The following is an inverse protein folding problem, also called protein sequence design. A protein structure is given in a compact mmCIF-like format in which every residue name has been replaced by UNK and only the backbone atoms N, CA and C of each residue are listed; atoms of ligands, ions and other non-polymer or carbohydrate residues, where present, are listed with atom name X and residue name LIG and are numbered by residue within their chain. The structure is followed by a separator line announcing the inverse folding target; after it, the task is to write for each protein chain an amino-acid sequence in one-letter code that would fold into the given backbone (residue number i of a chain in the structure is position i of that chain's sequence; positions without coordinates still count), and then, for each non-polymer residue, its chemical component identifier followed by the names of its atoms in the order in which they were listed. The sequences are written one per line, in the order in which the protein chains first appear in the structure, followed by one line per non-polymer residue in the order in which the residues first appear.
data_IF_871518691505
#
_entry.id   IF_871518691505
#
_cell.length_a   1.000
_cell.length_b   1.000
_cell.length_c   1.000
_cell.angle_alpha   90.00
_cell.angle_beta   90.00
_cell.angle_gamma   90.00
#
_symmetry.space_group_name_H-M   'P 1'
#
loop_
_entity.id
_entity.type
_entity.pdbx_description
1 polymer ?
#
# COMPACT_ATOMS: atom_id res chain seq x y z
N UNK A 1 11.08 2.85 37.32
CA UNK A 1 10.22 3.74 37.47
C UNK A 1 9.49 3.57 36.39
N UNK A 2 8.79 2.65 35.93
CA UNK A 2 7.13 2.84 36.41
C UNK A 2 6.35 3.87 35.35
N UNK A 3 5.25 2.95 34.27
CA UNK A 3 4.02 3.59 33.77
C UNK A 3 4.22 5.26 33.11
N UNK A 4 4.26 5.20 31.72
CA UNK A 4 3.73 5.81 30.98
C UNK A 4 2.38 4.93 30.35
N UNK A 5 1.24 5.18 31.10
CA UNK A 5 -0.24 4.95 30.59
C UNK A 5 -0.74 6.15 29.36
N UNK A 6 -0.78 5.29 28.24
CA UNK A 6 -1.05 5.89 26.95
C UNK A 6 -2.92 5.93 27.26
N UNK A 7 -3.22 6.62 26.81
CA UNK A 7 -4.82 7.24 27.45
C UNK A 7 -5.23 7.33 25.92
N UNK A 8 -5.99 6.42 25.36
CA UNK A 8 -6.60 6.00 24.21
C UNK A 8 -7.89 6.33 24.48
N UNK A 9 -8.23 7.76 23.76
CA UNK A 9 -9.71 8.46 24.07
C UNK A 9 -10.27 8.16 22.72
N UNK A 10 -12.17 7.34 23.58
CA UNK A 10 -12.72 6.25 22.65
C UNK A 10 -13.64 7.23 23.04
N UNK A 11 -14.45 8.20 21.96
CA UNK A 11 -15.78 8.64 21.84
C UNK A 11 -17.04 7.89 21.15
N UNK A 12 -17.75 7.06 21.89
CA UNK A 12 -18.96 6.18 21.62
C UNK A 12 -20.11 7.31 21.63
N UNK A 13 -20.57 7.21 20.39
CA UNK A 13 -21.65 7.95 19.87
C UNK A 13 -22.45 6.80 19.64
N UNK A 14 -23.88 6.85 20.15
CA UNK A 14 -25.19 5.82 19.86
C UNK A 14 -25.68 6.45 18.95
N UNK A 15 -26.23 5.55 17.97
CA UNK A 15 -26.82 5.38 16.11
C UNK A 15 -28.00 5.13 16.91
N UNK A 16 -28.49 6.45 16.72
CA UNK A 16 -30.27 5.92 16.32
C UNK A 16 -30.74 6.06 14.91
N UNK A 17 -31.84 5.53 14.85
CA UNK A 17 -32.56 5.23 13.64
C UNK A 17 -32.51 6.25 12.84
N UNK A 18 -32.51 6.40 11.46
CA UNK A 18 -33.58 6.70 10.68
C UNK A 18 -33.63 6.18 9.16
N UNK A 19 -34.68 6.46 8.36
CA UNK A 19 -35.49 5.44 7.44
C UNK A 19 -34.99 5.75 6.11
N UNK A 20 -35.32 4.49 5.25
CA UNK A 20 -35.23 5.09 4.02
C UNK A 20 -36.85 5.93 3.14
N UNK A 21 -36.41 6.58 2.18
CA UNK A 21 -37.16 6.30 1.02
C UNK A 21 -36.46 7.09 -0.04
N UNK A 22 -37.15 6.86 -1.77
CA UNK A 22 -36.70 6.59 -2.04
C UNK A 22 -36.28 7.21 -3.89
N UNK A 23 -36.06 6.43 -4.99
CA UNK A 23 -35.85 6.70 -6.57
C UNK A 23 -36.91 7.67 -6.96
N UNK A 24 -36.54 8.61 -8.21
CA UNK A 24 -37.55 9.30 -8.77
C UNK A 24 -36.71 9.43 -10.32
N UNK A 25 -37.52 8.44 -11.73
CA UNK A 25 -37.05 8.83 -12.97
C UNK A 25 -37.50 9.82 -13.59
N UNK A 26 -36.89 10.90 -14.31
CA UNK A 26 -37.99 11.55 -15.30
C UNK A 26 -37.35 11.06 -16.67
N UNK A 27 -38.05 11.53 -17.82
CA UNK A 27 -37.64 11.09 -19.09
C UNK A 27 -37.60 12.12 -20.02
N UNK A 28 -37.51 11.84 -21.08
CA UNK A 28 -37.99 12.41 -22.49
C UNK A 28 -36.94 13.55 -22.59
N UNK A 29 -36.53 13.80 -24.05
CA UNK A 29 -36.90 13.37 -25.46
C UNK A 29 -35.98 13.56 -26.48
N UNK A 30 -36.23 12.72 -27.36
CA UNK A 30 -35.65 12.20 -28.68
C UNK A 30 -35.32 13.86 -29.51
N UNK A 31 -34.24 13.85 -30.15
CA UNK A 31 -33.79 14.26 -32.05
C UNK A 31 -32.79 13.82 -32.40
N UNK A 32 -33.86 12.59 -33.39
CA UNK A 32 -33.48 13.39 -34.96
C UNK A 32 -31.78 12.79 -35.54
N UNK A 33 -32.32 11.93 -36.29
CA UNK A 33 -31.70 11.55 -37.24
C UNK A 33 -30.49 12.37 -38.34
N UNK A 34 -29.66 11.89 -38.40
CA UNK A 34 -28.89 12.13 -40.12
C UNK A 34 -27.36 11.12 -40.11
N UNK A 35 -27.31 10.47 -41.23
CA UNK A 35 -26.87 9.40 -41.43
C UNK A 35 -25.97 10.09 -42.81
N UNK A 36 -24.41 10.29 -42.79
CA UNK A 36 -23.51 9.78 -44.20
C UNK A 36 -22.27 10.19 -43.58
N UNK A 37 -21.54 9.38 -43.25
CA UNK A 37 -20.04 9.09 -43.98
C UNK A 37 -19.10 7.62 -43.85
N UNK A 38 -19.40 7.10 -44.18
CA UNK A 38 -18.58 5.49 -44.49
C UNK A 38 -17.12 5.95 -44.72
N UNK A 39 -15.85 5.41 -43.77
CA UNK A 39 -14.76 5.56 -44.55
C UNK A 39 -14.01 3.81 -44.39
N UNK A 40 -14.10 3.35 -45.40
CA UNK A 40 -13.55 1.97 -45.40
C UNK A 40 -12.13 1.94 -44.70
N UNK A 41 -11.34 1.31 -44.20
CA UNK A 41 -10.13 1.26 -43.61
C UNK A 41 -9.76 -0.23 -43.49
N UNK A 42 -9.04 -0.51 -45.03
CA UNK A 42 -8.06 -1.96 -45.52
C UNK A 42 -7.77 -2.45 -44.54
N UNK A 43 -8.05 -3.69 -44.47
CA UNK A 43 -6.69 -4.56 -43.09
C UNK A 43 -5.54 -4.65 -44.23
N UNK A 44 -4.35 -4.21 -43.98
CA UNK A 44 -3.33 -4.63 -44.41
C UNK A 44 -2.97 -6.27 -43.28
N UNK A 45 -2.71 -7.68 -44.23
CA UNK A 45 -2.32 -8.63 -43.82
C UNK A 45 -0.42 -8.66 -43.45
N UNK A 46 -0.28 -7.83 -42.29
CA UNK A 46 1.57 -8.20 -41.80
C UNK A 46 1.89 -9.37 -41.54
N UNK A 47 2.96 -9.64 -42.74
CA UNK A 47 3.66 -11.36 -42.99
C UNK A 47 4.27 -11.79 -42.11
N UNK A 48 4.63 -12.72 -41.15
CA UNK A 48 5.41 -13.60 -40.46
C UNK A 48 6.41 -12.87 -39.67
N UNK A 49 7.51 -12.34 -40.58
CA UNK A 49 8.53 -11.82 -40.09
C UNK A 49 8.36 -10.48 -39.28
N UNK A 50 7.53 -9.87 -39.62
CA UNK A 50 7.03 -8.46 -38.59
C UNK A 50 6.64 -8.80 -37.24
N UNK A 51 6.27 -10.05 -36.86
CA UNK A 51 5.94 -11.06 -35.55
C UNK A 51 7.23 -11.11 -35.09
N UNK A 52 8.06 -11.56 -35.63
CA UNK A 52 9.34 -11.27 -34.70
C UNK A 52 9.76 -10.76 -34.01
N UNK A 53 9.58 -8.87 -34.35
CA UNK A 53 10.14 -7.93 -33.95
C UNK A 53 9.66 -7.23 -32.70
N UNK A 54 8.01 -7.72 -32.07
CA UNK A 54 7.40 -7.24 -31.17
C UNK A 54 7.32 -8.43 -30.17
N UNK A 55 7.97 -9.53 -30.62
CA UNK A 55 8.22 -10.47 -29.09
C UNK A 55 9.65 -10.13 -29.06
N UNK A 56 10.40 -9.37 -28.77
CA UNK A 56 11.71 -8.71 -28.44
C UNK A 56 12.14 -7.85 -27.06
N UNK A 57 10.94 -7.54 -26.52
CA UNK A 57 10.72 -6.78 -25.42
C UNK A 57 9.91 -7.68 -24.41
N UNK A 58 10.06 -8.25 -23.93
CA UNK A 58 10.19 -8.82 -22.64
C UNK A 58 11.09 -8.02 -21.37
N UNK A 59 10.30 -7.12 -20.96
CA UNK A 59 10.73 -6.69 -20.16
C UNK A 59 11.92 -6.40 -19.15
N UNK A 60 12.67 -5.39 -19.93
CA UNK A 60 14.08 -5.06 -19.28
C UNK A 60 13.01 -4.59 -17.97
N UNK A 61 13.59 -4.28 -16.54
CA UNK A 61 13.19 -3.64 -15.63
C UNK A 61 13.38 -2.09 -15.99
N UNK A 62 12.51 -1.45 -15.52
CA UNK A 62 12.35 0.05 -16.26
C UNK A 62 13.62 0.60 -15.76
N UNK A 63 14.11 0.98 -16.72
CA UNK A 63 16.03 2.25 -16.62
C UNK A 63 15.22 3.11 -15.34
N UNK A 64 15.78 3.08 -14.04
CA UNK A 64 14.94 4.09 -13.14
C UNK A 64 16.72 5.43 -13.14
N UNK A 65 15.77 6.53 -14.10
CA UNK A 65 16.58 7.47 -13.91
C UNK A 65 16.45 8.14 -12.46
N UNK A 66 17.59 8.56 -11.76
CA UNK A 66 18.10 8.56 -10.52
C UNK A 66 18.01 10.27 -10.97
N UNK A 67 17.41 11.33 -9.97
CA UNK A 67 17.73 12.40 -9.86
C UNK A 67 18.97 12.99 -10.01
N UNK A 68 19.70 13.57 -10.93
CA UNK A 68 20.87 14.32 -11.33
C UNK A 68 21.96 15.75 -10.47
N UNK A 69 19.90 16.07 -9.92
CA UNK A 69 20.29 17.12 -9.36
C UNK A 69 21.16 17.11 -8.14
N UNK A 70 21.81 18.39 -7.79
CA UNK A 70 22.83 18.80 -6.52
C UNK A 70 21.72 18.76 -5.42
N UNK A 71 21.71 18.00 -4.47
CA UNK A 71 20.92 18.35 -3.18
C UNK A 71 21.50 19.36 -2.44
N UNK A 72 20.71 20.18 -1.99
CA UNK A 72 20.77 21.27 -1.31
C UNK A 72 19.48 21.27 0.01
N UNK A 73 18.86 20.80 0.08
CA UNK A 73 17.75 20.60 1.36
C UNK A 73 16.85 19.22 1.29
N UNK A 74 16.36 18.79 2.71
CA UNK A 74 15.23 18.36 2.37
C UNK A 74 13.68 18.68 2.33
N UNK A 75 14.20 20.15 2.07
CA UNK A 75 12.43 20.72 1.87
C UNK A 75 11.28 21.02 2.94
N UNK A 76 10.28 21.30 2.73
CA UNK A 76 9.43 21.30 3.78
C UNK A 76 8.97 19.93 4.48
N UNK A 77 8.51 19.83 5.28
CA UNK A 77 7.84 18.84 6.50
C UNK A 77 6.24 18.55 6.60
N UNK A 78 5.42 18.15 5.66
CA UNK A 78 4.13 18.09 5.23
C UNK A 78 3.93 17.22 6.43
N UNK A 79 3.91 17.05 7.44
CA UNK A 79 3.84 16.19 8.73
C UNK A 79 4.74 17.06 9.93
N UNK A 80 5.33 18.11 9.78
CA UNK A 80 5.30 18.86 11.07
C UNK A 80 5.80 20.12 10.90
N UNK A 81 4.36 20.40 11.80
CA UNK A 81 3.35 21.57 11.53
C UNK A 81 4.10 23.26 12.35
N UNK A 82 5.89 22.59 12.96
CA UNK A 82 6.20 24.15 13.16
C UNK A 82 7.71 24.78 12.21
N UNK A 83 7.67 25.79 12.09
CA UNK A 83 9.36 26.23 11.59
C UNK A 83 10.13 25.33 12.17
N UNK A 84 10.53 24.84 11.07
CA UNK A 84 12.36 24.46 11.25
C UNK A 84 13.05 24.28 11.64
N UNK A 85 14.09 24.09 12.45
CA UNK A 85 15.61 24.00 12.75
C UNK A 85 16.07 23.47 11.25
N UNK A 86 17.27 24.33 10.94
CA UNK A 86 18.33 24.11 9.92
C UNK A 86 18.75 22.44 9.82
N UNK A 87 19.01 22.21 8.18
CA UNK A 87 19.71 21.01 8.23
C UNK A 87 20.70 20.85 8.45
N UNK A 88 21.36 20.17 9.70
CA UNK A 88 22.83 20.02 9.83
C UNK A 88 23.60 19.23 8.61
N UNK A 89 24.38 19.37 8.86
CA UNK A 89 25.56 18.81 7.45
C UNK A 89 27.00 18.86 8.14
N UNK A 90 27.86 17.90 7.42
CA UNK A 90 28.66 17.36 8.02
C UNK A 90 29.72 16.97 6.70
N UNK A 91 30.80 17.68 5.76
CA UNK A 91 31.52 17.13 5.02
C UNK A 91 32.76 16.72 5.32
N UNK A 92 33.32 16.00 4.69
CA UNK A 92 34.45 15.00 5.16
C UNK A 92 35.21 14.09 3.63
N UNK A 93 36.42 14.59 2.81
CA UNK A 93 37.32 13.73 2.16
C UNK A 93 37.35 12.43 2.52
N UNK A 94 37.10 12.17 4.09
CA UNK A 94 37.93 10.77 4.28
C UNK A 94 36.68 9.85 5.11
N UNK A 95 36.65 8.74 5.19
CA UNK A 95 35.79 8.19 6.37
C UNK A 95 35.96 8.15 8.03
N UNK A 96 36.89 8.72 7.93
CA UNK A 96 37.70 9.24 9.57
C UNK A 96 37.10 10.72 9.85
N UNK A 97 37.18 11.59 9.17
CA UNK A 97 36.53 13.22 8.97
C UNK A 97 35.26 13.15 9.33
N UNK A 98 34.51 12.43 8.53
CA UNK A 98 33.00 12.44 8.13
C UNK A 98 32.29 11.80 9.45
N UNK A 99 33.41 10.23 10.45
CA UNK A 99 32.92 9.77 11.21
C UNK A 99 32.92 10.99 12.29
N UNK A 100 34.35 11.53 12.45
CA UNK A 100 34.70 12.71 14.40
C UNK A 100 33.20 13.65 13.96
N UNK A 101 33.24 14.63 12.70
CA UNK A 101 31.92 15.01 12.55
C UNK A 101 30.81 14.75 12.98
N UNK A 102 29.99 13.70 12.72
CA UNK A 102 28.99 12.66 13.26
C UNK A 102 29.33 12.47 14.66
N UNK A 103 30.43 12.42 15.71
CA UNK A 103 30.78 12.11 16.59
C UNK A 103 30.45 13.34 17.49
N UNK A 104 30.91 15.11 16.33
CA UNK A 104 30.97 15.91 17.57
C UNK A 104 28.80 16.70 17.19
N UNK A 105 28.43 16.44 16.28
CA UNK A 105 28.12 17.22 15.62
C UNK A 105 26.08 16.49 15.85
N UNK A 106 26.12 15.42 15.22
CA UNK A 106 24.90 14.75 15.17
C UNK A 106 24.38 14.46 16.82
N UNK A 107 22.75 14.59 16.80
CA UNK A 107 22.48 14.44 18.22
C UNK A 107 21.92 13.25 18.78
N UNK A 108 21.85 12.70 19.74
CA UNK A 108 21.42 11.42 20.70
C UNK A 108 19.62 11.53 20.31
N UNK A 109 18.89 11.97 19.29
CA UNK A 109 17.78 12.01 18.82
C UNK A 109 17.43 11.12 18.02
N UNK A 110 15.72 10.90 17.90
CA UNK A 110 15.11 10.38 16.69
C UNK A 110 15.03 11.51 15.76
N UNK A 111 14.88 10.75 14.16
CA UNK A 111 15.50 11.85 12.95
C UNK A 111 15.92 11.14 12.12
N UNK A 112 15.83 11.92 10.72
CA UNK A 112 15.95 10.82 9.10
C UNK A 112 17.30 11.77 9.16
N UNK A 113 17.93 11.12 7.86
CA UNK A 113 19.68 11.41 7.82
C UNK A 113 19.79 10.97 5.60
N UNK A 114 20.25 11.63 5.79
CA UNK A 114 20.54 11.67 4.02
C UNK A 114 22.61 11.68 3.82
N UNK A 115 22.85 10.70 3.29
CA UNK A 115 24.03 9.92 2.50
C UNK A 115 24.33 11.01 1.12
N UNK A 116 25.19 12.07 1.07
CA UNK A 116 25.68 12.48 -0.43
C UNK A 116 26.61 11.90 -1.06
N UNK A 117 26.77 11.72 -2.39
CA UNK A 117 27.80 11.60 -3.23
C UNK A 117 28.78 12.71 -3.18
N UNK A 118 30.29 12.61 -3.65
CA UNK A 118 30.74 13.50 -4.27
C UNK A 118 30.82 14.35 -5.42
N UNK A 119 29.60 14.06 -5.87
CA UNK A 119 28.91 14.89 -7.19
C UNK A 119 27.78 16.08 -6.32
N UNK A 120 27.21 15.64 -5.21
CA UNK A 120 26.37 16.33 -4.30
C UNK A 120 25.17 15.72 -4.70
N UNK A 121 24.80 14.76 -4.77
CA UNK A 121 23.90 13.87 -5.11
C UNK A 121 23.16 13.20 -3.79
N UNK A 122 21.70 12.87 -3.41
CA UNK A 122 21.44 12.67 -2.30
C UNK A 122 21.12 10.87 -2.58
N UNK A 123 22.30 10.50 -1.85
CA UNK A 123 22.09 8.81 -2.94
C UNK A 123 21.66 7.43 -1.32
N UNK A 124 21.36 8.47 -0.78
CA UNK A 124 20.40 7.09 0.29
C UNK A 124 19.79 8.06 1.50
N UNK A 125 18.53 7.76 2.11
CA UNK A 125 17.76 8.76 3.28
C UNK A 125 17.17 7.02 4.04
N UNK A 126 18.02 7.58 5.60
CA UNK A 126 17.38 6.64 6.16
C UNK A 126 16.70 7.25 7.43
N UNK A 127 16.23 6.83 8.48
CA UNK A 127 15.73 7.28 9.66
C UNK A 127 16.67 6.51 10.68
N UNK A 128 16.57 7.35 12.21
CA UNK A 128 16.52 5.91 13.21
C UNK A 128 16.13 6.90 14.64
N UNK A 129 16.28 6.24 16.02
CA UNK A 129 15.51 6.80 17.05
C UNK A 129 16.86 7.32 17.87
N UNK A 130 17.99 6.99 17.19
CA UNK A 130 19.08 7.81 17.68
C UNK A 130 20.32 7.81 16.56
N UNK A 131 20.27 9.13 15.95
CA UNK A 131 20.79 9.86 14.99
C UNK A 131 22.27 9.31 14.88
N UNK A 132 23.24 9.77 15.97
CA UNK A 132 24.25 9.67 16.32
C UNK A 132 24.63 8.14 16.37
N UNK A 133 24.17 7.39 16.93
CA UNK A 133 24.21 5.97 17.17
C UNK A 133 24.23 5.34 15.63
N UNK A 134 23.18 5.55 14.81
CA UNK A 134 23.20 5.18 14.03
C UNK A 134 23.89 5.87 12.85
N UNK A 135 24.04 6.97 12.37
CA UNK A 135 25.40 7.12 11.45
C UNK A 135 26.91 7.13 11.90
N UNK A 136 27.12 6.53 13.32
CA UNK A 136 28.17 5.76 13.80
C UNK A 136 28.55 4.90 13.23
N UNK A 137 27.34 3.71 13.20
CA UNK A 137 27.50 2.17 12.75
C UNK A 137 27.69 2.07 11.35
N UNK A 138 27.77 3.23 9.97
CA UNK A 138 28.15 3.35 8.63
C UNK A 138 29.79 2.59 8.67
N UNK A 139 31.02 3.37 9.81
CA UNK A 139 31.96 3.04 9.86
C UNK A 139 32.50 2.23 10.73
N UNK A 140 32.18 1.15 10.98
CA UNK A 140 31.98 -0.08 11.86
C UNK A 140 32.81 -0.73 10.51
N UNK A 141 34.19 -1.60 11.15
CA UNK A 141 35.00 -2.40 9.75
C UNK A 141 34.06 -3.54 9.20
N UNK A 142 33.27 -3.77 9.56
CA UNK A 142 32.45 -5.58 9.18
C UNK A 142 31.45 -5.19 8.26
N UNK A 143 31.45 -3.83 7.87
CA UNK A 143 30.04 -3.19 6.89
C UNK A 143 30.58 -3.25 5.24
N UNK A 144 32.26 -3.37 4.96
CA UNK A 144 32.64 -3.18 3.62
C UNK A 144 31.97 -3.79 2.60
N UNK A 145 32.05 -5.08 2.85
CA UNK A 145 31.02 -5.83 1.90
C UNK A 145 30.01 -5.65 1.81
N UNK A 146 28.78 -5.33 2.54
CA UNK A 146 27.16 -5.39 3.02
C UNK A 146 27.42 -3.67 2.09
N UNK A 147 25.77 -3.45 1.82
CA UNK A 147 25.00 -2.33 1.53
C UNK A 147 25.75 -1.18 2.26
N UNK A 148 25.62 -0.99 3.67
CA UNK A 148 25.91 -0.01 4.32
C UNK A 148 27.40 0.45 3.91
N UNK A 149 28.57 -0.55 3.97
CA UNK A 149 30.12 -0.02 3.45
C UNK A 149 29.55 0.76 2.01
N UNK A 150 29.14 0.35 0.75
CA UNK A 150 28.97 0.61 -0.33
C UNK A 150 27.84 1.99 0.26
N UNK A 151 27.30 2.65 1.07
CA UNK A 151 26.78 3.87 1.19
C UNK A 151 28.36 4.31 1.75
N UNK A 152 28.48 4.30 2.82
CA UNK A 152 29.60 4.92 3.46
C UNK A 152 30.85 4.71 2.82
N UNK A 153 31.46 4.35 1.61
CA UNK A 153 32.39 4.69 0.39
C UNK A 153 32.12 5.42 -0.33
N UNK A 154 30.57 5.71 -0.60
CA UNK A 154 30.60 6.64 -1.85
C UNK A 154 29.84 8.09 -1.15
N UNK A 155 29.48 7.80 0.29
CA UNK A 155 29.21 9.52 0.81
C UNK A 155 31.05 9.98 0.82
N UNK A 156 30.63 11.83 0.51
CA UNK A 156 31.21 12.55 0.68
C UNK A 156 31.09 13.63 2.07
N UNK A 157 30.26 13.86 2.11
CA UNK A 157 28.56 14.50 3.39
C UNK A 157 27.43 13.70 3.71
N UNK A 158 27.21 13.92 4.92
CA UNK A 158 26.42 13.30 5.51
C UNK A 158 25.69 14.47 5.85
N UNK A 159 24.14 14.76 5.92
CA UNK A 159 23.43 15.63 6.74
C UNK A 159 21.92 14.75 7.66
N UNK A 160 21.90 15.83 7.81
CA UNK A 160 20.88 15.00 9.15
C UNK A 160 19.49 16.40 9.66
N UNK A 161 18.28 15.89 9.70
CA UNK A 161 16.96 16.39 10.31
C UNK A 161 16.72 15.67 11.93
N UNK A 162 16.94 16.42 12.91
CA UNK A 162 15.91 15.73 14.20
C UNK A 162 14.64 16.19 13.63
N UNK A 163 14.43 15.45 14.47
CA UNK A 163 12.80 14.55 15.02
C UNK A 163 12.14 14.55 15.92
N UNK A 164 11.38 14.92 16.44
CA UNK A 164 10.21 14.99 17.75
C UNK A 164 9.79 13.45 18.33
N UNK A 165 9.84 12.72 16.97
CA UNK A 165 10.09 11.37 17.80
C UNK A 165 9.97 10.32 16.79
N UNK A 166 10.50 8.95 16.73
CA UNK A 166 10.64 8.07 16.26
C UNK A 166 9.02 7.63 14.72
N UNK A 167 8.34 7.99 15.37
CA UNK A 167 6.98 8.12 14.09
C UNK A 167 7.33 9.31 13.42
N UNK A 168 7.17 10.65 13.44
CA UNK A 168 7.82 11.89 12.61
C UNK A 168 9.18 11.20 11.68
N UNK A 169 9.80 10.97 12.54
CA UNK A 169 10.96 10.12 11.59
C UNK A 169 11.12 9.16 10.65
N UNK A 170 9.95 8.25 11.15
CA UNK A 170 9.10 7.59 9.44
C UNK A 170 8.50 8.04 8.89
N UNK A 171 7.68 8.89 9.21
CA UNK A 171 6.53 9.88 8.00
C UNK A 171 7.72 10.35 7.30
N UNK A 172 8.69 11.10 7.84
CA UNK A 172 9.43 11.97 7.35
C UNK A 172 10.61 11.21 6.18
N UNK A 173 10.79 9.92 6.52
CA UNK A 173 11.71 9.10 5.60
C UNK A 173 11.23 8.63 4.49
N UNK A 174 9.73 8.39 5.06
CA UNK A 174 9.05 7.69 3.53
C UNK A 174 8.49 8.88 2.49
N UNK A 175 8.47 10.13 3.04
CA UNK A 175 8.09 11.31 2.17
C UNK A 175 10.02 11.57 1.70
N UNK A 176 10.66 11.72 2.22
CA UNK A 176 11.93 11.84 1.54
C UNK A 176 12.29 10.99 0.66
N UNK A 177 12.00 9.62 0.88
CA UNK A 177 12.50 8.64 -0.14
C UNK A 177 11.38 8.39 -1.17
N UNK A 178 10.28 9.04 -1.02
CA UNK A 178 9.60 8.97 -2.45
C UNK A 178 9.30 10.27 -3.18
N UNK A 179 10.07 11.45 -2.95
CA UNK A 179 10.31 12.73 -2.75
C UNK A 179 11.76 12.46 -4.17
N UNK A 180 12.75 11.94 -3.34
CA UNK A 180 13.99 12.16 -4.31
C UNK A 180 14.69 10.61 -4.81
N UNK A 181 14.21 9.54 -4.02
CA UNK A 181 14.22 8.40 -4.78
C UNK A 181 15.50 8.35 -5.34
N UNK A 182 16.34 7.88 -3.63
CA UNK A 182 17.60 7.86 -3.78
C UNK A 182 18.09 6.05 -4.25
N UNK A 183 19.05 6.31 -4.97
CA UNK A 183 19.32 4.99 -5.75
C UNK A 183 19.73 3.48 -4.82
N UNK A 184 19.89 4.08 -3.54
CA UNK A 184 20.69 2.98 -2.82
C UNK A 184 19.45 2.71 -1.75
N UNK A 185 18.59 3.76 -1.91
CA UNK A 185 17.00 2.98 -1.28
C UNK A 185 16.35 2.03 -1.86
N UNK A 186 15.20 1.14 -1.68
CA UNK A 186 15.15 -0.16 -2.45
C UNK A 186 13.37 -0.22 -2.20
N UNK A 187 13.55 0.07 -0.73
CA UNK A 187 12.15 0.22 -0.13
C UNK A 187 11.67 1.56 0.03
N UNK A 188 10.29 1.79 -0.18
CA UNK A 188 9.41 2.87 -0.23
C UNK A 188 9.38 3.38 -1.59
N UNK A 189 10.51 3.43 -2.50
CA UNK A 189 10.53 3.83 -4.35
C UNK A 189 9.60 3.81 -4.61
N UNK A 190 8.70 4.82 -4.80
CA UNK A 190 7.44 4.65 -5.86
C UNK A 190 7.49 3.40 -6.91
N UNK A 191 8.39 3.70 -7.97
CA UNK A 191 8.81 2.80 -9.18
C UNK A 191 8.76 1.20 -8.82
N UNK A 192 9.42 0.90 -7.34
CA UNK A 192 9.49 -0.17 -7.17
C UNK A 192 8.70 -0.92 -6.16
N UNK A 193 7.74 -0.35 -5.66
CA UNK A 193 6.52 -0.17 -4.65
C UNK A 193 4.96 0.32 -4.95
N UNK A 194 4.83 -0.18 -6.39
CA UNK A 194 3.46 0.48 -6.88
C UNK A 194 2.39 -0.53 -6.28
N UNK A 195 1.29 0.61 -5.39
CA UNK A 195 0.19 0.00 -5.14
C UNK A 195 -0.61 -0.86 -6.07
N UNK A 196 -1.40 -1.94 -5.00
CA UNK A 196 -2.23 -2.79 -6.28
C UNK A 196 -3.41 -2.99 -5.55
N UNK A 197 -4.16 -2.92 -5.73
CA UNK A 197 -5.70 -3.81 -5.28
C UNK A 197 -6.55 -4.82 -5.57
N UNK A 198 -6.42 -5.91 -4.81
CA UNK A 198 -7.04 -6.87 -4.87
C UNK A 198 -8.90 -6.34 -4.88
N UNK A 199 -9.34 -7.29 -6.00
CA UNK A 199 -10.99 -7.20 -6.71
C UNK A 199 -11.62 -8.53 -6.45
N UNK A 200 -12.66 -8.27 -5.91
CA UNK A 200 -13.84 -9.54 -6.31
C UNK A 200 -14.50 -8.39 -7.08
N UNK A 201 -15.05 -9.14 -8.43
CA UNK A 201 -16.10 -8.65 -8.96
C UNK A 201 -15.88 -9.09 -10.55
N UNK A 202 -16.67 -8.37 -11.54
CA UNK A 202 -16.65 -8.18 -13.38
C UNK A 202 -17.69 -9.27 -13.28
N UNK A 203 -19.23 -8.66 -13.17
CA UNK A 203 -20.05 -9.08 -13.49
C UNK A 203 -19.94 -10.03 -15.38
N UNK A 204 -20.82 -10.74 -15.74
CA UNK A 204 -21.78 -11.96 -14.62
C UNK A 204 -21.05 -12.86 -14.09
N UNK A 205 -20.01 -13.46 -14.82
CA UNK A 205 -19.44 -14.45 -13.31
C UNK A 205 -18.09 -13.69 -12.79
N UNK A 206 -18.58 -13.37 -12.05
CA UNK A 206 -17.55 -12.46 -10.32
C UNK A 206 -15.60 -13.37 -10.52
N UNK A 207 -14.96 -12.85 -10.77
CA UNK A 207 -13.50 -13.59 -10.37
C UNK A 207 -12.64 -12.44 -9.30
N UNK A 208 -11.66 -13.03 -8.89
CA UNK A 208 -10.49 -12.45 -8.34
C UNK A 208 -9.86 -11.75 -9.29
N UNK A 209 -9.09 -10.43 -9.45
CA UNK A 209 -8.49 -10.28 -9.82
C UNK A 209 -7.49 -8.94 -9.14
N UNK A 210 -6.40 -8.56 -9.78
CA UNK A 210 -5.65 -7.23 -8.76
C UNK A 210 -5.72 -6.08 -10.23
N UNK A 211 -5.69 -4.71 -9.53
CA UNK A 211 -5.73 -3.41 -10.33
C UNK A 211 -4.61 -2.32 -10.31
N UNK A 212 -4.12 -1.38 -10.86
CA UNK A 212 -2.99 -0.57 -10.05
C UNK A 212 -4.54 0.72 -9.34
N UNK A 213 -5.36 0.89 -9.58
CA UNK A 213 -6.30 1.88 -9.43
C UNK A 213 -7.79 1.11 -8.21
N UNK A 214 -8.29 1.74 -7.63
CA UNK A 214 -9.11 1.25 -6.88
C UNK A 214 -10.45 1.21 -8.41
N UNK A 215 -11.00 0.20 -7.81
CA UNK A 215 -12.36 -0.35 -8.39
C UNK A 215 -13.54 -0.19 -8.03
N UNK A 216 -14.41 0.67 -8.66
CA UNK A 216 -15.22 1.25 -8.03
C UNK A 216 -16.93 -0.07 -8.24
N UNK A 217 -16.30 -0.52 -9.66
CA UNK A 217 -17.00 -1.60 -9.63
C UNK A 217 -17.20 -3.13 -9.20
N UNK A 218 -16.43 -3.18 -7.98
CA UNK A 218 -15.96 -4.23 -7.40
C UNK A 218 -16.56 -4.79 -6.77
N UNK A 219 -17.44 -5.99 -6.21
CA UNK A 219 -18.12 -6.31 -5.03
C UNK A 219 -17.40 -6.18 -3.90
N UNK A 220 -16.08 -6.81 -3.66
CA UNK A 220 -14.84 -5.91 -2.59
C UNK A 220 -13.80 -6.40 -3.22
N UNK A 221 -12.95 -4.85 -2.73
CA UNK A 221 -11.30 -4.26 -2.88
C UNK A 221 -10.96 -4.56 -1.43
N UNK A 222 -9.73 -5.03 -1.16
CA UNK A 222 -8.52 -4.81 -0.61
C UNK A 222 -7.65 -4.40 -0.72
N UNK A 223 -6.41 -3.52 -0.09
CA UNK A 223 -5.46 -2.31 -0.28
C UNK A 223 -5.41 -1.11 0.16
N UNK A 224 -4.54 -0.57 -0.60
CA UNK A 224 -3.46 -1.06 -1.55
C UNK A 224 -2.22 -1.87 -0.64
N UNK A 225 -2.35 -2.58 -1.53
CA UNK A 225 -0.95 -4.13 -1.17
C UNK A 225 0.31 -3.86 -1.75
N UNK A 226 1.68 -4.13 -1.40
CA UNK A 226 2.76 -3.82 -1.74
C UNK A 226 3.32 -5.65 -2.07
N UNK A 227 3.55 -5.62 -3.43
CA UNK A 227 3.68 -7.33 -3.70
C UNK A 227 3.13 -7.54 -4.63
N UNK A 228 3.29 -7.52 -5.94
CA UNK A 228 2.16 -7.46 -7.01
C UNK A 228 2.37 -9.15 -6.98
N UNK A 229 3.28 -9.61 -7.03
CA UNK A 229 4.02 -11.00 -7.51
C UNK A 229 2.95 -12.48 -6.67
N UNK A 230 3.36 -11.67 -5.14
CA UNK A 230 2.91 -12.41 -4.07
C UNK A 230 1.04 -12.63 -4.33
N UNK A 231 0.53 -11.40 -4.57
CA UNK A 231 -0.66 -11.55 -4.52
C UNK A 231 -1.47 -12.15 -6.10
N UNK A 232 -0.48 -11.85 -7.12
CA UNK A 232 -0.86 -12.30 -8.41
C UNK A 232 -0.93 -14.25 -8.16
N UNK A 233 0.38 -14.35 -7.46
CA UNK A 233 0.13 -16.03 -6.86
C UNK A 233 -0.82 -16.46 -5.82
N UNK A 234 -1.45 -15.87 -5.34
CA UNK A 234 -2.76 -15.70 -4.53
C UNK A 234 -3.35 -16.04 -5.20
N UNK A 235 -4.07 -14.99 -6.12
CA UNK A 235 -5.00 -14.66 -6.88
C UNK A 235 -5.47 -16.01 -7.52
N UNK A 236 -4.26 -17.00 -8.75
CA UNK A 236 -4.33 -17.84 -8.74
C UNK A 236 -4.75 -18.91 -8.64
N UNK A 237 -4.24 -19.45 -7.08
CA UNK A 237 -4.37 -20.05 -6.30
C UNK A 237 -5.86 -19.98 -5.46
N UNK A 238 -6.58 -18.58 -5.52
CA UNK A 238 -7.82 -18.86 -4.45
C UNK A 238 -8.90 -18.91 -6.04
N UNK A 239 -8.45 -18.73 -6.98
CA UNK A 239 -9.66 -18.88 -8.30
C UNK A 239 -9.96 -20.10 -8.69
N UNK A 240 -8.67 -21.08 -8.38
CA UNK A 240 -8.41 -22.71 -8.39
C UNK A 240 -8.99 -22.96 -7.72
N UNK A 241 -9.33 -23.09 -5.87
CA UNK A 241 -9.35 -23.48 -4.70
C UNK A 241 -11.04 -23.53 -5.35
N UNK A 242 -11.92 -21.86 -5.21
CA UNK A 242 -13.40 -21.62 -5.32
C UNK A 242 -13.70 -21.63 -6.88
N UNK A 243 -13.12 -22.70 -7.49
CA UNK A 243 -13.40 -22.86 -8.97
C UNK A 243 -13.81 -21.79 -9.69
N UNK A 244 -13.51 -20.82 -9.14
CA UNK A 244 -13.75 -19.25 -10.02
C UNK A 244 -12.72 -19.06 -11.38
N UNK A 245 -13.63 -18.26 -12.55
CA UNK A 245 -12.97 -18.09 -14.12
C UNK A 245 -12.06 -16.92 -13.59
N UNK A 246 -10.45 -17.09 -14.18
CA UNK A 246 -9.45 -16.40 -14.42
C UNK A 246 -9.57 -15.92 -16.38
N UNK A 247 -10.47 -16.12 -16.67
CA UNK A 247 -9.99 -16.15 -18.44
C UNK A 247 -9.91 -14.71 -18.93
N UNK A 248 -9.43 -14.21 -19.85
CA UNK A 248 -9.60 -13.11 -20.13
C UNK A 248 -11.18 -11.99 -20.41
N UNK A 249 -11.07 -10.51 -19.88
CA UNK A 249 -12.35 -10.33 -19.81
C UNK A 249 -13.36 -10.30 -21.28
N UNK A 250 -12.56 -10.68 -22.54
CA UNK A 250 -12.98 -10.92 -23.49
C UNK A 250 -14.12 -11.90 -23.91
N UNK A 251 -13.88 -12.98 -22.74
CA UNK A 251 -14.60 -14.12 -22.58
C UNK A 251 -15.90 -14.07 -22.08
N UNK A 252 -17.19 -14.44 -22.88
CA UNK A 252 -18.57 -14.08 -22.71
C UNK A 252 -19.13 -15.34 -21.52
N UNK A 253 -19.21 -15.03 -20.44
CA UNK A 253 -20.07 -16.11 -19.40
C UNK A 253 -21.18 -15.42 -19.55
N UNK A 254 -21.88 -17.08 -19.57
CA UNK A 254 -23.03 -16.91 -19.32
C UNK A 254 -23.71 -18.66 -18.41
N UNK A 255 -25.01 -18.82 -17.78
CA UNK A 255 -25.06 -19.54 -16.74
C UNK A 255 -26.13 -20.64 -17.42
N UNK A 256 -26.35 -21.72 -17.21
CA UNK A 256 -27.38 -23.22 -17.26
C UNK A 256 -28.43 -22.26 -17.51
N UNK A 257 -29.15 -21.98 -16.36
CA UNK A 257 -29.93 -21.64 -15.58
C UNK A 257 -30.53 -19.85 -16.34
N UNK A 258 -29.47 -19.33 -17.05
CA UNK A 258 -30.31 -18.15 -17.67
C UNK A 258 -31.14 -18.19 -19.18
N UNK A 259 -32.52 -18.07 -18.75
CA UNK A 259 -33.52 -17.51 -19.66
C UNK A 259 -32.50 -16.90 -20.67
N UNK A 260 -32.70 -17.59 -22.20
CA UNK A 260 -32.27 -17.36 -23.53
C UNK A 260 -33.25 -17.44 -24.93
N UNK A 261 -33.73 -16.46 -25.79
CA UNK A 261 -34.46 -16.48 -26.39
C UNK A 261 -33.99 -17.41 -26.99
N UNK A 262 -33.08 -17.95 -27.34
CA UNK A 262 -32.25 -19.10 -28.75
C UNK A 262 -31.61 -20.08 -27.76
N UNK A 263 -31.56 -21.41 -28.82
CA UNK A 263 -30.22 -22.20 -28.15
C UNK A 263 -28.62 -21.80 -27.67
N UNK A 264 -28.71 -21.87 -26.89
CA UNK A 264 -26.80 -22.07 -26.44
C UNK A 264 -26.00 -23.26 -27.26
N UNK A 265 -25.14 -22.23 -28.09
CA UNK A 265 -23.97 -22.90 -28.71
C UNK A 265 -23.41 -23.41 -28.14
N UNK A 266 -22.90 -24.89 -27.66
CA UNK A 266 -22.33 -25.49 -26.78
C UNK A 266 -20.52 -25.41 -27.18
N UNK A 267 -19.91 -24.66 -26.58
CA UNK A 267 -18.35 -24.93 -27.14
C UNK A 267 -17.72 -25.45 -26.08
N UNK A 268 -16.69 -26.03 -27.01
CA UNK A 268 -15.40 -27.20 -26.05
C UNK A 268 -14.92 -26.50 -24.58
N UNK A 269 -15.00 -27.45 -23.86
CA UNK A 269 -14.71 -26.64 -22.91
C UNK A 269 -13.03 -26.50 -22.41
N UNK A 270 -12.61 -25.95 -21.46
CA UNK A 270 -11.03 -25.23 -22.13
C UNK A 270 -10.63 -26.22 -20.89
N UNK A 271 -9.10 -26.77 -20.58
CA UNK A 271 -8.56 -27.78 -19.98
C UNK A 271 -8.73 -26.82 -18.47
N UNK A 272 -9.11 -25.87 -17.97
CA UNK A 272 -9.74 -25.95 -16.43
C UNK A 272 -10.62 -25.89 -16.13
N UNK A 273 -11.85 -26.34 -17.32
CA UNK A 273 -13.09 -27.26 -17.00
C UNK A 273 -12.81 -28.52 -16.58
N UNK A 274 -11.85 -28.83 -17.29
CA UNK A 274 -11.45 -30.42 -17.18
C UNK A 274 -11.11 -30.88 -16.18
N UNK A 275 -9.96 -29.93 -15.64
CA UNK A 275 -9.07 -30.43 -14.48
C UNK A 275 -10.17 -30.17 -12.96
N UNK A 276 -11.21 -29.32 -13.33
CA UNK A 276 -12.01 -28.86 -12.24
C UNK A 276 -11.59 -27.43 -11.23
N UNK A 277 -10.69 -27.08 -12.23
CA UNK A 277 -9.94 -25.74 -11.92
C UNK A 277 -10.96 -24.40 -11.86
N UNK A 278 -11.93 -24.63 -12.42
CA UNK A 278 -12.96 -23.51 -12.78
C UNK A 278 -14.68 -24.34 -13.07
N UNK A 279 -15.39 -23.61 -12.45
CA UNK A 279 -16.67 -24.23 -13.03
C UNK A 279 -17.26 -24.48 -14.47
N UNK A 280 -16.32 -23.32 -15.60
CA UNK A 280 -16.49 -23.39 -16.15
C UNK A 280 -17.84 -22.18 -16.93
N UNK A 281 -18.26 -20.88 -16.65
CA UNK A 281 -19.46 -19.93 -16.99
C UNK A 281 -19.34 -19.77 -18.15
N UNK A 282 -18.12 -19.82 -18.71
CA UNK A 282 -17.95 -19.44 -20.13
C UNK A 282 -18.69 -20.25 -21.15
N UNK A 283 -18.80 -21.63 -20.97
CA UNK A 283 -19.68 -22.55 -21.39
C UNK A 283 -21.15 -23.33 -21.26
N UNK A 284 -21.63 -22.11 -20.17
CA UNK A 284 -22.87 -22.33 -19.47
C UNK A 284 -22.84 -23.61 -18.56
N UNK A 285 -21.36 -24.38 -18.17
CA UNK A 285 -21.22 -25.28 -17.54
C UNK A 285 -21.67 -25.75 -16.26
N UNK A 286 -22.57 -24.23 -15.41
CA UNK A 286 -22.79 -23.92 -13.97
C UNK A 286 -24.44 -23.40 -13.93
N UNK A 287 -24.96 -23.56 -12.95
CA UNK A 287 -25.94 -22.84 -12.54
C UNK A 287 -25.07 -21.23 -11.88
N UNK A 288 -25.75 -20.07 -12.17
CA UNK A 288 -25.78 -19.03 -11.41
C UNK A 288 -25.54 -18.94 -10.03
N UNK A 289 -26.53 -19.81 -9.31
CA UNK A 289 -26.39 -19.75 -7.80
C UNK A 289 -25.20 -20.66 -7.37
N UNK A 290 -25.01 -21.63 -8.28
CA UNK A 290 -23.87 -22.63 -7.49
C UNK A 290 -22.60 -21.72 -7.65
N UNK A 291 -22.31 -20.85 -9.16
CA UNK A 291 -21.50 -20.12 -9.10
C UNK A 291 -21.19 -18.91 -7.58
N UNK A 292 -22.28 -18.30 -7.75
CA UNK A 292 -22.69 -17.16 -6.83
C UNK A 292 -22.17 -18.06 -5.40
N UNK A 293 -21.95 -19.19 -4.80
CA UNK A 293 -21.91 -19.44 -3.49
C UNK A 293 -20.38 -19.75 -4.14
N UNK A 294 -19.69 -20.52 -4.96
CA UNK A 294 -18.17 -20.18 -4.82
C UNK A 294 -17.89 -18.67 -4.75
N UNK A 295 -18.15 -18.00 -5.47
CA UNK A 295 -18.23 -16.55 -4.87
C UNK A 295 -18.27 -15.78 -3.54
N UNK A 296 -19.03 -16.20 -3.04
CA UNK A 296 -19.56 -16.22 -1.65
C UNK A 296 -18.31 -16.47 -0.62
N UNK A 297 -17.62 -17.92 -0.90
CA UNK A 297 -16.95 -18.34 -0.15
C UNK A 297 -15.82 -17.83 -0.34
N UNK A 298 -14.89 -17.09 -1.38
CA UNK A 298 -14.23 -16.57 -1.90
C UNK A 298 -14.36 -15.36 -0.98
N UNK A 299 -15.39 -14.47 -1.01
CA UNK A 299 -15.62 -13.45 -0.47
C UNK A 299 -15.27 -13.08 1.35
N UNK A 300 -15.95 -14.66 1.83
CA UNK A 300 -15.61 -14.55 3.67
C UNK A 300 -14.19 -15.06 3.79
N UNK A 301 -13.58 -15.79 2.98
CA UNK A 301 -12.34 -15.97 3.08
C UNK A 301 -11.64 -14.64 3.01
N UNK A 302 -11.83 -13.80 1.89
CA UNK A 302 -11.25 -12.33 2.31
C UNK A 302 -11.52 -11.40 3.21
N UNK A 303 -12.50 -11.73 3.72
CA UNK A 303 -12.96 -11.12 4.89
C UNK A 303 -12.38 -11.40 6.28
N UNK A 304 -12.23 -12.66 6.20
CA UNK A 304 -10.92 -13.37 7.76
C UNK A 304 -12.64 -14.00 7.96
N UNK A 305 -13.07 -14.44 7.39
CA UNK A 305 -14.49 -15.02 8.05
C UNK A 305 -14.14 -16.77 7.81
N UNK A 306 -13.58 -17.32 6.78
CA UNK A 306 -13.01 -18.97 6.83
C UNK A 306 -12.02 -18.74 6.82
N UNK A 307 -10.84 -19.30 7.25
CA UNK A 307 -9.61 -20.40 7.36
C UNK A 307 -9.43 -21.44 6.13
N UNK A 308 -10.77 -22.08 5.85
CA UNK A 308 -10.43 -23.37 5.38
C UNK A 308 -9.47 -23.51 3.97
N UNK A 309 -9.83 -22.64 3.02
CA UNK A 309 -8.51 -22.36 2.10
C UNK A 309 -6.87 -23.03 2.41
N UNK A 310 -6.43 -22.88 3.38
CA UNK A 310 -5.11 -22.59 4.19
C UNK A 310 -4.98 -24.16 4.19
N UNK A 311 -6.11 -24.68 5.29
CA UNK A 311 -5.95 -25.80 5.86
C UNK A 311 -5.69 -26.82 4.64
N UNK A 312 -6.92 -26.41 3.46
CA UNK A 312 -6.68 -27.64 2.47
C UNK A 312 -4.97 -27.70 1.72
N UNK A 313 -4.38 -26.57 1.68
CA UNK A 313 -3.35 -26.92 0.92
C UNK A 313 -2.65 -26.90 2.28
N UNK A 314 -2.00 -27.09 3.32
CA UNK A 314 -1.59 -27.70 4.28
C UNK A 314 -1.72 -29.41 4.38
N UNK A 315 -2.63 -29.93 4.26
CA UNK A 315 -3.40 -31.17 4.57
C UNK A 315 -2.91 -31.65 2.57
N UNK A 316 -3.17 -30.90 1.56
CA UNK A 316 -2.60 -31.12 0.45
C UNK A 316 -1.20 -31.68 0.34
N UNK A 317 -0.05 -30.62 0.77
CA UNK A 317 1.00 -30.61 1.02
C UNK A 317 1.31 -31.38 2.02
N UNK A 318 1.34 -31.63 2.68
CA UNK A 318 1.63 -33.10 3.81
C UNK A 318 1.52 -34.45 3.45
N UNK A 319 0.05 -34.48 2.58
CA UNK A 319 -0.22 -35.87 1.84
C UNK A 319 0.79 -35.68 0.61
N UNK A 320 1.23 -34.72 -0.06
CA UNK A 320 1.93 -34.97 -1.22
C UNK A 320 3.64 -35.28 -0.65
N UNK A 321 4.00 -34.52 0.58
CA UNK A 321 4.95 -35.22 1.14
C UNK A 321 4.98 -36.75 1.38
N UNK A 322 4.19 -36.84 2.21
CA UNK A 322 4.03 -38.76 2.91
C UNK A 322 4.18 -39.48 1.95
N UNK A 323 3.85 -39.25 0.49
CA UNK A 323 4.03 -39.89 -0.43
C UNK A 323 5.23 -39.61 -1.73
N UNK A 324 6.29 -38.95 -0.85
CA UNK A 324 7.69 -38.48 -2.04
C UNK A 324 7.22 -37.76 -2.91
N UNK A 325 6.19 -36.96 -3.02
CA UNK A 325 6.17 -36.30 -3.86
C UNK A 325 6.73 -34.81 -4.27
N UNK A 326 8.14 -34.81 -3.56
CA UNK A 326 8.78 -33.33 -3.25
C UNK A 326 8.46 -32.67 -4.19
N UNK A 327 8.15 -32.28 -5.00
CA UNK A 327 8.11 -31.05 -6.08
C UNK A 327 6.89 -30.43 -5.62
N UNK A 328 5.98 -31.46 -5.90
CA UNK A 328 4.27 -30.87 -5.59
C UNK A 328 4.11 -30.52 -4.14
N UNK A 329 5.14 -30.60 -3.35
CA UNK A 329 4.83 -30.72 -1.76
C UNK A 329 5.39 -29.12 -2.03
N UNK A 330 6.63 -28.76 -2.39
CA UNK A 330 7.27 -27.57 -3.10
C UNK A 330 6.46 -26.66 -3.22
N UNK A 331 5.49 -26.75 -4.40
CA UNK A 331 4.76 -25.98 -5.27
C UNK A 331 3.18 -25.76 -4.29
N UNK A 332 2.69 -26.68 -3.39
CA UNK A 332 2.23 -26.52 -2.49
C UNK A 332 2.21 -25.78 -1.60
N UNK A 333 3.73 -25.90 -0.96
CA UNK A 333 4.26 -24.74 -0.17
C UNK A 333 4.29 -23.15 -0.40
N UNK A 334 4.74 -23.11 -1.55
CA UNK A 334 4.51 -21.74 -1.79
C UNK A 334 3.23 -21.08 -2.10
N UNK A 335 2.09 -22.31 -2.31
CA UNK A 335 0.34 -21.33 -2.56
C UNK A 335 -0.02 -21.77 -1.19
N UNK A 336 0.72 -22.05 -0.50
CA UNK A 336 0.45 -21.75 1.48
C UNK A 336 0.93 -20.42 1.53
N UNK A 337 2.08 -20.23 1.35
CA UNK A 337 2.62 -19.01 1.76
C UNK A 337 2.31 -17.84 1.23
N UNK A 338 1.87 -18.22 -0.09
CA UNK A 338 1.36 -16.74 -0.61
C UNK A 338 -0.25 -16.72 0.07
N UNK A 339 -0.94 -17.63 -0.03
CA UNK A 339 -2.12 -17.84 0.76
C UNK A 339 -2.31 -17.33 1.92
N UNK A 340 -1.25 -17.14 3.28
CA UNK A 340 -1.19 -17.24 4.32
C UNK A 340 -0.90 -15.58 4.58
N UNK A 341 0.06 -15.30 3.40
CA UNK A 341 0.63 -13.58 3.10
C UNK A 341 -0.21 -12.89 3.26
N UNK A 342 -1.01 -13.11 1.82
CA UNK A 342 -2.78 -12.05 1.51
C UNK A 342 -3.83 -12.04 2.91
N UNK A 343 -4.47 -13.61 3.17
CA UNK A 343 -4.95 -13.43 4.44
C UNK A 343 -4.74 -12.71 5.69
N UNK A 344 -3.14 -12.92 6.11
CA UNK A 344 -2.75 -11.24 7.11
C UNK A 344 -2.70 -10.47 6.95
N UNK A 345 -2.56 -9.69 5.38
CA UNK A 345 -2.67 -8.73 4.90
C UNK A 345 -3.98 -8.33 4.93
N UNK A 346 -4.86 -8.70 4.28
CA UNK A 346 -6.37 -8.46 4.21
C UNK A 346 -7.49 -8.42 5.72
N UNK A 347 -7.03 -9.14 6.97
CA UNK A 347 -7.26 -8.95 8.32
C UNK A 347 -6.31 -7.47 8.81
N UNK A 348 -5.28 -7.59 8.37
CA UNK A 348 -4.85 -6.42 8.81
C UNK A 348 -4.79 -4.76 8.89
N UNK A 349 -5.45 -4.97 6.96
CA UNK A 349 -5.96 -4.01 6.10
C UNK A 349 -7.36 -3.65 6.81
N UNK A 350 -8.33 -4.65 7.03
CA UNK A 350 -9.45 -4.42 7.42
C UNK A 350 -9.31 -3.94 9.10
N UNK A 351 -8.66 -4.37 9.86
CA UNK A 351 -8.58 -3.72 11.25
C UNK A 351 -8.02 -2.41 11.04
N UNK A 352 -6.99 -1.73 10.08
CA UNK A 352 -6.96 -0.36 9.92
C UNK A 352 -7.81 0.35 9.69
N UNK A 353 -8.49 0.14 8.54
CA UNK A 353 -9.87 0.75 8.13
C UNK A 353 -10.78 1.24 9.30
N UNK A 354 -11.05 -0.16 10.00
CA UNK A 354 -12.23 -0.60 11.32
C UNK A 354 -12.15 0.50 12.37
N UNK A 355 -10.55 0.24 12.80
CA UNK A 355 -10.30 1.01 14.37
C UNK A 355 -9.92 2.29 13.68
N UNK A 356 -8.76 1.82 12.81
CA UNK A 356 -7.30 3.37 13.85
C UNK A 356 -8.33 4.34 12.55
N UNK A 357 -9.54 4.91 13.46
CA UNK A 357 -9.45 6.39 13.75
C UNK A 357 -9.29 6.72 14.75
N UNK A 358 -8.69 7.60 14.94
CA UNK A 358 -7.96 8.16 16.58
C UNK A 358 -7.09 9.42 16.10
N UNK A 359 -6.88 9.86 17.39
CA UNK A 359 -5.51 11.47 17.12
C UNK A 359 -4.60 10.62 17.67
N UNK A 360 -3.48 10.82 17.13
CA UNK A 360 -2.34 9.92 17.49
C UNK A 360 -1.31 11.08 18.59
N UNK A 361 -1.27 11.11 19.49
CA UNK A 361 -0.99 12.32 20.36
C UNK A 361 0.81 12.12 20.50
N UNK A 362 1.93 12.46 20.12
CA UNK A 362 3.31 12.15 20.34
C UNK A 362 3.73 13.34 20.97
N UNK A 363 4.50 13.21 21.98
CA UNK A 363 5.67 13.62 22.72
C UNK A 363 6.64 14.06 21.98
N UNK A 364 7.34 15.46 21.96
CA UNK A 364 8.18 15.32 20.99
C UNK A 364 9.82 15.16 22.28
N UNK A 365 10.53 14.56 22.30
CA UNK A 365 11.88 14.48 22.60
C UNK A 365 12.21 15.88 22.15
N UNK A 366 12.88 17.00 22.55
CA UNK A 366 13.48 17.89 23.13
C UNK A 366 14.24 18.65 22.45
N UNK A 367 14.33 18.60 20.72
CA UNK A 367 15.30 18.55 19.66
C UNK A 367 15.86 20.12 19.43
N UNK A 368 15.94 20.75 20.50
CA UNK A 368 16.41 21.82 20.41
C UNK A 368 15.08 23.15 20.33
N UNK A 369 14.44 23.19 21.53
CA UNK A 369 13.89 24.30 21.97
C UNK A 369 14.61 25.35 22.34
N UNK A 370 13.80 27.24 22.03
CA UNK A 370 13.65 27.74 23.08
C UNK A 370 12.91 29.28 22.24
N UNK A 371 12.55 30.34 22.84
CA UNK A 371 11.23 30.22 23.84
C UNK A 371 10.05 30.51 22.70
N UNK A 372 8.99 30.09 23.82
CA UNK A 372 7.64 30.23 23.54
C UNK A 372 6.41 29.22 23.33
N UNK A 373 7.34 28.13 24.20
CA UNK A 373 6.64 26.79 24.54
C UNK A 373 5.32 25.93 23.92
N UNK A 374 5.62 24.60 24.02
CA UNK A 374 4.64 23.95 23.98
C UNK A 374 4.60 23.20 25.80
N UNK A 375 3.24 22.96 25.71
CA UNK A 375 3.07 22.22 27.28
C UNK A 375 3.84 20.98 27.30
N UNK A 376 3.89 20.71 28.97
CA UNK A 376 4.73 19.26 29.54
C UNK A 376 4.23 17.94 29.14
N UNK A 377 3.22 17.88 27.87
CA UNK A 377 2.93 16.64 27.83
C UNK A 377 2.55 15.84 26.11
N UNK A 378 2.62 16.54 25.36
CA UNK A 378 2.57 16.49 23.77
C UNK A 378 2.74 17.56 22.67
N UNK A 379 3.40 17.19 21.64
CA UNK A 379 3.87 18.59 20.78
C UNK A 379 3.33 18.08 19.62
N UNK A 380 2.76 17.47 19.12
CA UNK A 380 2.22 17.09 17.95
C UNK A 380 1.17 16.09 17.64
N UNK A 381 0.41 16.46 17.18
CA UNK A 381 -0.60 15.32 16.81
C UNK A 381 -1.60 15.29 15.40
N UNK A 382 -1.50 13.97 15.64
CA UNK A 382 -1.49 13.11 13.49
C UNK A 382 -3.30 12.73 14.06
N UNK A 383 -3.77 12.92 12.81
CA UNK A 383 -5.03 13.22 12.35
C UNK A 383 -5.33 11.73 11.19
N UNK A 384 -5.76 10.90 11.97
CA UNK A 384 -5.32 9.06 11.56
C UNK A 384 -7.01 8.88 11.21
N UNK A 385 -7.20 8.43 9.91
CA UNK A 385 -9.12 8.01 9.85
C UNK A 385 -8.80 6.81 8.85
N UNK A 386 -9.46 5.92 9.38
CA UNK A 386 -9.49 4.24 8.49
C UNK A 386 -8.05 3.94 8.53
N UNK A 387 -7.05 4.16 8.99
CA UNK A 387 -5.81 3.80 9.08
C UNK A 387 -4.69 5.09 8.11
N UNK A 388 -5.14 5.92 7.42
CA UNK A 388 -4.37 6.79 6.70
C UNK A 388 -4.28 8.23 7.49
N UNK A 389 -3.01 8.48 7.35
CA UNK A 389 -2.68 9.92 7.72
C UNK A 389 -3.91 10.95 6.84
N UNK A 390 -4.13 12.02 7.78
CA UNK A 390 -5.05 13.02 7.07
C UNK A 390 -4.65 14.43 7.39
N UNK A 391 -3.34 14.45 8.02
CA UNK A 391 -3.08 15.69 8.94
C UNK A 391 -2.25 15.35 9.80
N UNK A 392 -1.47 16.68 10.45
CA UNK A 392 -0.56 16.94 11.55
C UNK A 392 -1.15 18.56 11.66
N UNK A 393 -1.44 18.59 13.50
CA UNK A 393 -1.46 19.99 14.00
C UNK A 393 -0.65 19.89 15.21
N UNK A 394 -0.78 21.11 15.23
CA UNK A 394 0.32 21.17 16.67
C UNK A 394 -0.48 20.95 17.69
N UNK A 395 -0.02 20.82 19.45
CA UNK A 395 -0.96 20.14 20.43
C UNK A 395 -1.42 21.95 20.46
N UNK A 396 -2.92 21.88 21.58
CA UNK A 396 -3.39 22.84 21.37
C UNK A 396 -2.90 23.13 22.96
N UNK A 397 -1.98 24.42 22.84
CA UNK A 397 -2.04 24.67 24.57
C UNK A 397 -2.69 25.49 25.27
N UNK A 398 -3.29 26.81 24.60
CA UNK A 398 -4.79 27.45 25.21
C UNK A 398 -5.93 26.88 24.99
N UNK A 399 -6.33 26.99 26.15
CA UNK A 399 -8.32 27.14 25.92
C UNK A 399 -9.31 27.42 24.55
N UNK A 400 -8.63 28.37 24.18
CA UNK A 400 -9.27 29.06 22.94
C UNK A 400 -8.83 28.50 21.85
N UNK A 401 -7.46 27.98 21.38
CA UNK A 401 -7.26 26.71 20.76
C UNK A 401 -7.51 24.89 21.13
N UNK A 402 -7.66 24.30 22.20
CA UNK A 402 -8.57 23.48 22.57
C UNK A 402 -10.06 23.67 21.73
N UNK A 403 -10.48 24.90 22.14
CA UNK A 403 -11.81 24.82 21.77
C UNK A 403 -12.17 24.93 20.22
N UNK A 404 -11.75 25.91 19.69
CA UNK A 404 -11.32 25.76 17.77
C UNK A 404 -11.12 24.48 17.58
N UNK A 405 -10.06 23.42 18.44
CA UNK A 405 -9.23 22.35 17.57
C UNK A 405 -10.93 21.43 17.40
N UNK A 406 -11.05 21.33 18.76
CA UNK A 406 -12.47 20.51 18.78
C UNK A 406 -13.73 20.65 17.91
N UNK A 407 -13.49 22.15 17.79
CA UNK A 407 -14.94 22.25 16.82
C UNK A 407 -14.40 21.52 15.11
N UNK A 408 -12.88 21.58 14.71
CA UNK A 408 -12.61 20.93 13.27
C UNK A 408 -12.28 19.78 13.58
N UNK A 409 -12.24 18.98 14.92
CA UNK A 409 -11.85 17.53 14.92
C UNK A 409 -13.60 16.49 15.37
N UNK A 410 -14.53 17.44 15.65
CA UNK A 410 -16.10 16.81 15.34
C UNK A 410 -16.40 17.06 14.11
N UNK A 411 -16.17 18.31 12.83
CA UNK A 411 -16.54 18.43 11.84
C UNK A 411 -15.62 17.23 11.13
N UNK A 412 -14.22 16.83 11.53
CA UNK A 412 -13.72 15.91 10.61
C UNK A 412 -14.11 14.49 10.85
N UNK A 413 -14.66 14.43 12.59
CA UNK A 413 -15.32 12.75 12.46
C UNK A 413 -16.67 12.55 11.59
N UNK A 414 -17.49 13.87 11.76
CA UNK A 414 -18.71 13.85 11.26
C UNK A 414 -18.83 13.62 10.06
N UNK A 415 -18.13 14.60 9.19
CA UNK A 415 -17.90 14.70 7.45
C UNK A 415 -17.41 13.25 6.90
N UNK A 416 -18.83 12.74 6.32
CA UNK A 416 -18.72 11.85 5.20
C UNK A 416 -17.85 12.13 4.43
N UNK A 417 -17.29 11.14 3.58
CA UNK A 417 -15.99 11.04 2.69
C UNK A 417 -16.41 11.83 1.23
N UNK A 418 -16.94 13.23 1.66
CA UNK A 418 -16.86 14.37 0.38
C UNK A 418 -15.17 15.21 0.85
N UNK A 419 -14.85 15.03 0.09
CA UNK A 419 -13.26 16.13 0.17
C UNK A 419 -13.43 16.94 0.80
N UNK A 420 -12.54 16.96 2.03
CA UNK A 420 -12.36 17.82 3.11
C UNK A 420 -11.75 18.88 2.36
N UNK A 421 -11.51 19.73 2.02
CA UNK A 421 -10.45 20.47 1.49
C UNK A 421 -9.41 20.62 2.40
N UNK A 422 -8.17 21.04 2.25
CA UNK A 422 -6.81 21.37 2.39
C UNK A 422 -5.84 19.98 3.20
N UNK A 423 -6.45 18.98 2.81
CA UNK A 423 -5.54 17.53 3.32
C UNK A 423 -6.05 15.95 2.79
N UNK A 424 -5.42 16.23 1.27
CA UNK A 424 -5.87 14.99 0.61
C UNK A 424 -5.31 13.65 1.33
N UNK A 425 -6.36 12.81 1.08
CA UNK A 425 -6.03 11.54 1.66
C UNK A 425 -4.92 10.77 1.07
N UNK A 426 -3.83 10.16 1.72
CA UNK A 426 -2.95 9.58 1.31
C UNK A 426 -2.42 8.54 1.39
N UNK A 427 -3.58 7.25 0.31
CA UNK A 427 -3.37 5.78 0.77
C UNK A 427 -2.09 5.09 0.96
N UNK A 428 -1.10 6.06 0.40
CA UNK A 428 0.64 5.07 0.86
C UNK A 428 0.53 5.14 2.28
N UNK A 429 0.03 5.77 3.02
CA UNK A 429 0.24 6.07 4.34
C UNK A 429 -0.01 4.59 4.93
N UNK A 430 -1.22 4.33 4.66
CA UNK A 430 -1.87 3.45 5.13
C UNK A 430 -1.41 1.72 5.52
N UNK A 431 -0.72 1.26 4.58
CA UNK A 431 1.08 0.30 5.33
C UNK A 431 1.29 0.54 6.00
N UNK A 432 2.06 1.94 6.30
CA UNK A 432 2.88 2.62 7.35
C UNK A 432 2.33 2.34 8.61
N UNK A 433 1.03 2.96 8.63
CA UNK A 433 0.51 3.21 9.65
C UNK A 433 -0.10 1.78 10.58
N UNK A 434 -0.58 1.09 9.46
CA UNK A 434 -1.00 -0.43 9.94
C UNK A 434 0.34 -1.39 10.34
N UNK A 435 1.55 -0.96 9.73
CA UNK A 435 2.68 -1.68 10.41
C UNK A 435 3.49 -0.94 11.75
N UNK A 436 3.32 0.61 11.83
CA UNK A 436 3.77 1.28 13.16
C UNK A 436 3.03 0.72 14.34
N UNK A 437 1.52 0.50 14.22
CA UNK A 437 1.11 0.20 15.52
C UNK A 437 0.55 -0.74 15.75
N UNK A 438 1.26 -2.01 14.79
CA UNK A 438 1.29 -3.35 15.21
C UNK A 438 2.48 -3.65 15.96
N UNK A 439 3.34 -3.09 15.71
CA UNK A 439 5.00 -3.20 16.40
C UNK A 439 4.87 -2.43 17.99
N UNK A 440 4.18 -0.97 18.12
CA UNK A 440 3.89 -0.32 18.70
C UNK A 440 2.76 -0.13 19.56
N UNK A 441 2.76 -1.68 19.87
CA UNK A 441 1.03 -1.85 20.67
C UNK A 441 1.41 -2.05 22.28
N UNK A 442 1.27 -0.57 23.02
CA UNK A 442 1.68 -0.58 24.55
C UNK A 442 -0.15 -0.30 24.90
#
# INVERSE_FOLDING_TARGET
MRDARVRVLYAILTVSQCRTLPLERDTLTDVGQNMANVKIHHYRILTAMETAAILSHADAPPEVEFSEDVFVDFGPDPYFPFQRTGLERVDGDTKEALRDGVKRFAPRAPGVYGMIDALGRLVYVGKSKLLRNRLLSYFLPNNEEDKAGRIAATSSAIVWEAQPSEFAALLREQYLIRHFQPRFNVQGLPKRQQPIFLCLGRPPAEQLYTTRQPDANATLQIGPLFGATRAARSLEVLNRIFKLRDCGTKQKCSFTDQLQLFDIELRPGCIRLEIESCLGPCISACSKDAYRQAVSQAKDFLLGLNASPIEILEDQMAKAADRQHFEQAAVLREDVKAVKWLSRRAVELKKARDRYTFVYQVKGTDCGRRPGQPSDKFDIWYLIRRGTLEGAVAAPSTESEKRSLRRRLSRWLDAELACAGDIAPRPETLALISSWFRNHRS
#
